data_IF_592398191901
#
_entry.id   IF_592398191901
#
_cell.length_a   1.000
_cell.length_b   1.000
_cell.length_c   1.000
_cell.angle_alpha   90.00
_cell.angle_beta   90.00
_cell.angle_gamma   90.00
#
_symmetry.space_group_name_H-M   'P 1'
#
loop_
_entity.id
_entity.type
_entity.pdbx_description
1 polymer ?
#
# COMPACT_ATOMS: atom_id res chain seq x y z
N UNK A 1 2.85 7.72 8.68
CA UNK A 1 2.27 7.09 7.45
C UNK A 1 2.59 8.09 5.75
N UNK A 2 2.73 6.76 5.09
CA UNK A 2 2.92 7.72 3.59
C UNK A 2 1.75 7.41 2.46
N UNK A 3 0.92 8.04 2.37
CA UNK A 3 -0.27 7.74 1.77
C UNK A 3 0.06 7.84 0.01
N UNK A 4 -0.39 6.40 -0.81
CA UNK A 4 -0.07 6.41 -1.98
C UNK A 4 -1.06 5.43 -3.01
N UNK A 5 -1.14 5.80 -4.01
CA UNK A 5 -1.95 5.13 -4.74
C UNK A 5 -1.64 3.46 -5.21
N UNK A 6 -0.32 3.34 -5.28
CA UNK A 6 0.23 1.83 -6.17
C UNK A 6 1.14 2.11 -4.92
N UNK A 7 2.36 2.13 -4.69
CA UNK A 7 3.52 2.15 -4.49
C UNK A 7 4.86 2.81 -4.13
N UNK A 8 5.76 3.02 -4.01
CA UNK A 8 6.74 3.69 -3.79
C UNK A 8 8.35 2.85 -4.25
N UNK A 9 9.59 3.53 -5.22
CA UNK A 9 10.08 2.77 -6.40
C UNK A 9 11.06 3.11 -5.10
N UNK A 10 12.04 1.78 -4.62
CA UNK A 10 13.04 1.51 -3.64
C UNK A 10 14.31 2.75 -3.81
N UNK A 11 15.12 2.96 -3.25
CA UNK A 11 16.20 3.62 -3.47
C UNK A 11 15.96 5.31 -4.05
N UNK A 12 14.40 5.54 -4.42
CA UNK A 12 14.11 7.20 -4.66
C UNK A 12 13.77 7.78 -3.40
N UNK A 13 14.44 8.94 -3.16
CA UNK A 13 13.84 9.91 -2.27
C UNK A 13 12.34 10.18 -2.41
N UNK A 14 11.59 10.60 -1.33
CA UNK A 14 10.13 11.02 -1.85
C UNK A 14 9.70 11.66 -3.03
N UNK A 15 10.44 13.19 -2.80
CA UNK A 15 10.42 14.43 -3.50
C UNK A 15 11.06 13.79 -5.07
N UNK A 16 11.43 12.68 -5.59
CA UNK A 16 12.01 12.29 -6.79
C UNK A 16 11.47 11.14 -7.24
N UNK A 17 10.12 10.54 -6.64
CA UNK A 17 9.35 9.29 -7.28
C UNK A 17 8.46 9.89 -8.52
N UNK A 18 8.46 9.05 -8.94
CA UNK A 18 7.67 9.11 -10.44
C UNK A 18 6.42 9.09 -10.50
N UNK A 19 5.18 9.87 -10.82
CA UNK A 19 3.74 9.69 -11.33
C UNK A 19 3.58 8.10 -11.58
N UNK A 20 4.47 7.80 -12.55
CA UNK A 20 3.86 6.83 -12.93
C UNK A 20 4.19 5.03 -12.41
N UNK A 21 5.30 5.60 -11.66
CA UNK A 21 5.54 4.57 -9.82
C UNK A 21 4.26 4.65 -8.60
N UNK A 22 3.85 6.08 -8.71
CA UNK A 22 3.25 5.98 -7.95
C UNK A 22 1.55 5.38 -7.94
N UNK A 23 1.19 5.80 -9.42
CA UNK A 23 -0.12 5.08 -9.58
C UNK A 23 0.14 3.54 -10.21
N UNK A 24 1.37 3.02 -10.70
CA UNK A 24 0.86 2.24 -11.36
C UNK A 24 2.26 0.76 -11.15
N UNK A 25 3.12 1.19 -10.11
CA UNK A 25 3.67 0.26 -10.09
C UNK A 25 3.07 -1.09 -8.59
N UNK A 26 3.60 -2.53 -8.91
CA UNK A 26 3.04 -3.64 -8.49
C UNK A 26 4.49 -4.30 -7.46
N UNK A 27 4.75 -5.32 -8.16
CA UNK A 27 5.46 -6.35 -7.77
C UNK A 27 6.42 -5.98 -6.92
N UNK A 28 7.50 -4.75 -7.68
CA UNK A 28 8.64 -4.45 -7.44
C UNK A 28 8.17 -3.96 -5.58
N UNK A 29 7.29 -3.10 -5.87
CA UNK A 29 6.93 -2.46 -4.16
C UNK A 29 6.32 -3.69 -3.33
N UNK A 30 5.27 -4.69 -3.37
CA UNK A 30 5.28 -4.82 -2.78
C UNK A 30 6.26 -6.39 -2.29
N UNK A 31 6.86 -6.57 -3.18
CA UNK A 31 8.04 -7.82 -2.82
C UNK A 31 9.29 -6.96 -1.89
N UNK A 32 9.29 -5.72 -1.05
CA UNK A 32 10.56 -4.82 -1.47
C UNK A 32 10.05 -4.75 0.73
N UNK A 33 11.33 -4.92 1.43
CA UNK A 33 11.25 -4.90 2.61
C UNK A 33 12.01 -3.36 2.60
N UNK A 34 12.37 -2.35 1.77
CA UNK A 34 12.93 -1.34 2.23
C UNK A 34 12.01 -0.13 2.99
N UNK A 35 12.84 0.04 3.59
CA UNK A 35 12.28 1.49 4.68
C UNK A 35 11.96 2.34 4.31
N UNK A 36 10.94 3.27 4.28
CA UNK A 36 10.94 4.59 3.51
C UNK A 36 10.69 5.76 4.67
N UNK A 37 11.46 5.00 5.88
CA UNK A 37 11.50 6.07 7.61
C UNK A 37 9.91 6.07 7.73
N UNK A 38 9.00 5.83 7.19
CA UNK A 38 7.62 5.66 7.42
C UNK A 38 6.74 4.66 6.96
N UNK A 39 5.45 3.65 7.45
CA UNK A 39 4.75 2.95 6.85
C UNK A 39 4.09 3.66 5.34
N UNK A 40 4.43 2.73 4.30
CA UNK A 40 3.26 3.28 3.65
C UNK A 40 2.15 2.34 3.07
N UNK A 41 1.06 3.38 2.98
CA UNK A 41 -0.35 2.86 2.79
C UNK A 41 -0.67 3.12 1.19
N UNK A 42 -1.01 1.67 0.57
CA UNK A 42 -1.38 1.80 -0.42
C UNK A 42 -2.63 0.67 -0.96
N UNK A 43 -2.95 1.09 -2.20
CA UNK A 43 -3.97 -0.20 -2.49
C UNK A 43 -3.87 -0.64 -3.88
N UNK A 44 -4.63 -0.50 -5.18
CA UNK A 44 -3.72 -0.47 -6.52
C UNK A 44 -3.84 -2.27 -7.02
N UNK A 45 -3.11 -3.01 -5.95
CA UNK A 45 -3.20 -4.50 -6.51
C UNK A 45 -3.34 -5.19 -5.51
N UNK A 46 -4.54 -5.64 -5.86
CA UNK A 46 -5.97 -6.72 -4.55
C UNK A 46 -4.91 -7.30 -4.33
N UNK A 47 -5.37 -7.81 -2.89
CA UNK A 47 -4.63 -9.01 -1.83
C UNK A 47 -5.71 -9.19 -1.64
N UNK A 48 -5.81 -10.79 -1.16
CA UNK A 48 -7.03 -11.75 -0.69
C UNK A 48 -7.12 -11.02 0.77
N UNK A 49 -7.00 -10.29 1.33
CA UNK A 49 -6.72 -10.11 3.05
C UNK A 49 -5.71 -8.43 3.04
N UNK A 50 -6.28 -7.80 3.78
CA UNK A 50 -5.16 -6.28 3.80
C UNK A 50 -3.63 -7.11 4.48
N UNK A 51 -3.07 -5.95 3.70
CA UNK A 51 -1.41 -6.38 3.93
C UNK A 51 -1.20 -5.71 4.97
N UNK A 52 -0.27 -6.16 6.01
CA UNK A 52 0.27 -5.63 7.27
C UNK A 52 2.02 -6.18 7.38
N UNK A 53 2.77 -5.07 7.46
CA UNK A 53 4.35 -5.43 7.26
C UNK A 53 4.82 -3.79 8.23
N UNK A 54 5.75 -4.44 8.72
CA UNK A 54 6.73 -3.23 9.28
C UNK A 54 6.60 -1.52 8.14
N UNK A 55 6.97 -2.25 7.19
CA UNK A 55 6.95 -1.50 6.33
C UNK A 55 6.15 -0.63 5.01
N UNK A 56 4.68 -1.08 5.44
CA UNK A 56 3.72 -1.09 4.69
C UNK A 56 2.46 -1.36 4.62
N UNK A 57 1.23 -1.00 4.32
CA UNK A 57 -0.10 -1.32 4.95
C UNK A 57 -1.12 -1.47 3.51
N UNK A 58 -1.60 -2.57 2.90
CA UNK A 58 -2.09 -2.73 1.59
C UNK A 58 -3.71 -3.00 2.07
N UNK A 59 -4.66 -1.71 1.77
CA UNK A 59 -5.62 -1.96 1.91
C UNK A 59 -7.13 -2.52 0.68
N UNK A 60 -6.58 -2.54 -0.02
CA UNK A 60 -7.40 -3.04 -1.49
C UNK A 60 -7.07 -4.48 -1.46
N UNK A 61 -8.36 -4.74 -1.22
CA UNK A 61 -9.21 -6.12 -1.17
C UNK A 61 -10.15 -6.47 -2.18
N UNK A 62 -10.28 -6.00 -2.95
CA UNK A 62 -10.23 -5.84 -4.68
C UNK A 62 -12.06 -5.86 -4.28
N UNK A 63 -12.83 -5.19 -3.78
CA UNK A 63 -14.21 -4.61 -3.72
C UNK A 63 -15.10 -4.77 -5.05
N UNK A 64 -14.00 -4.33 -6.33
CA UNK A 64 -14.80 -4.29 -7.59
C UNK A 64 -14.88 -6.18 -8.23
N UNK A 65 -14.34 -7.04 -7.02
CA UNK A 65 -14.55 -7.97 -8.13
C UNK A 65 -15.20 -9.07 -6.62
N UNK A 66 -16.12 -8.35 -6.09
CA UNK A 66 -17.10 -8.95 -5.15
C UNK A 66 -16.39 -9.31 -3.82
N UNK A 67 -14.96 -8.68 -3.84
CA UNK A 67 -14.70 -9.39 -2.04
C UNK A 67 -15.39 -7.74 -1.72
N UNK A 68 -14.35 -7.45 -0.31
CA UNK A 68 -14.61 -6.94 0.63
C UNK A 68 -13.95 -5.01 0.07
N UNK A 69 -14.80 -4.33 0.70
CA UNK A 69 -14.00 -2.84 0.50
C UNK A 69 -13.27 -2.63 2.06
N UNK A 70 -11.99 -2.66 2.18
CA UNK A 70 -11.73 -2.74 3.45
C UNK A 70 -10.79 -1.18 3.36
N UNK A 71 -10.91 -0.99 5.33
CA UNK A 71 -10.42 0.35 5.41
C UNK A 71 -9.71 0.44 6.67
N UNK A 72 -8.68 0.86 7.15
CA UNK A 72 -7.88 0.76 8.22
C UNK A 72 -7.95 1.90 9.46
N UNK A 73 -8.19 2.05 10.64
CA UNK A 73 -7.77 2.74 11.64
C UNK A 73 -6.03 3.04 12.10
N UNK A 74 -5.97 3.90 12.00
CA UNK A 74 -4.14 4.54 12.37
C UNK A 74 -4.43 5.20 13.41
N UNK A 75 -3.60 5.38 14.68
CA UNK A 75 -2.46 4.25 14.33
C UNK A 75 -2.80 2.73 15.17
N UNK A 76 -3.92 2.37 16.08
CA UNK A 76 -4.30 0.94 15.89
C UNK A 76 -4.11 -0.29 15.39
N UNK A 77 -3.99 0.00 13.83
CA UNK A 77 -3.94 -1.00 13.13
C UNK A 77 -5.45 -2.13 12.86
N UNK A 78 -6.39 -1.27 13.05
CA UNK A 78 -7.65 -2.14 13.25
C UNK A 78 -8.17 -2.11 11.80
N UNK A 79 -8.53 -2.78 11.23
CA UNK A 79 -9.14 -3.31 10.01
C UNK A 79 -10.38 -3.71 10.20
N UNK A 80 -11.49 -2.67 8.92
CA UNK A 80 -12.89 -2.59 8.99
C UNK A 80 -12.99 -3.47 7.45
N UNK A 81 -13.98 -3.86 7.11
CA UNK A 81 -14.24 -4.64 5.75
C UNK A 81 -15.67 -5.02 5.08
N UNK A 82 -16.07 -4.16 4.51
CA UNK A 82 -17.78 -4.42 4.30
C UNK A 82 -17.47 -5.45 2.69
#
# INVERSE_FOLDING_TARGET
YIFVHAGLRKNVPLEKQKPEDMLWIRKNFIQSNYDFGKQVVFGHTPLPEPLLQPNKIGIDTGAVYGNKLTCVRLPDLVFYSS
#
